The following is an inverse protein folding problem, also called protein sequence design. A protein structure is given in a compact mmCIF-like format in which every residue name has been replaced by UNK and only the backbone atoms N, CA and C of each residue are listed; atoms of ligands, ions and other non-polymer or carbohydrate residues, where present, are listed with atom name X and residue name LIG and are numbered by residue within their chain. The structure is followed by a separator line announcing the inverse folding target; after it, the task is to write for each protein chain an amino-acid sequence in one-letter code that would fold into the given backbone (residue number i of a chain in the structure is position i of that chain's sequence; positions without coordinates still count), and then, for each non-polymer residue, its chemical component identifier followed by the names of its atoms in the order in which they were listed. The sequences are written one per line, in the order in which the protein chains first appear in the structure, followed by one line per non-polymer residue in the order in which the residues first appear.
data_IF_154751074204
#
_entry.id   IF_154751074204
#
_cell.length_a   1.000
_cell.length_b   1.000
_cell.length_c   1.000
_cell.angle_alpha   90.00
_cell.angle_beta   90.00
_cell.angle_gamma   90.00
#
_symmetry.space_group_name_H-M   'P 1'
#
loop_
_entity.id
_entity.type
_entity.pdbx_description
1 polymer ?
#
# COMPACT_ATOMS: atom_id res chain seq x y z
N UNK A 1 4.14 20.32 -25.64
CA UNK A 1 4.55 19.88 -24.41
C UNK A 1 4.24 19.81 -23.26
N UNK A 2 3.47 20.91 -22.52
CA UNK A 2 3.44 21.03 -21.28
C UNK A 2 1.87 20.68 -20.55
N UNK A 3 1.30 20.21 -21.93
CA UNK A 3 -0.44 19.41 -21.55
C UNK A 3 -0.32 18.16 -20.74
N UNK A 4 0.74 17.36 -21.57
CA UNK A 4 0.85 16.05 -21.37
C UNK A 4 1.22 15.76 -19.64
N UNK A 5 2.28 16.62 -19.31
CA UNK A 5 2.77 16.78 -18.03
C UNK A 5 1.81 17.04 -17.29
N UNK A 6 1.23 18.26 -16.99
CA UNK A 6 0.20 18.63 -16.49
C UNK A 6 -1.27 17.63 -16.47
N UNK A 7 -1.39 16.87 -17.03
CA UNK A 7 -2.16 15.87 -17.27
C UNK A 7 -2.44 14.77 -16.43
N UNK A 8 -1.03 14.14 -16.29
CA UNK A 8 -0.23 12.83 -15.78
C UNK A 8 -0.26 13.75 -14.38
N UNK A 9 0.07 14.59 -13.66
CA UNK A 9 0.32 15.19 -12.83
C UNK A 9 -1.03 15.09 -12.24
N UNK A 10 -2.09 15.61 -12.67
CA UNK A 10 -3.50 16.16 -12.39
C UNK A 10 -4.21 14.50 -12.20
N UNK A 11 -4.29 13.53 -13.19
CA UNK A 11 -4.44 12.25 -12.87
C UNK A 11 -4.34 11.55 -11.41
N UNK A 12 -2.51 11.42 -11.19
CA UNK A 12 -1.92 11.28 -9.80
C UNK A 12 -2.33 12.00 -8.79
N UNK A 13 -2.97 12.98 -9.08
CA UNK A 13 -3.48 14.21 -7.86
C UNK A 13 -5.00 13.32 -7.53
N UNK A 14 -5.83 12.88 -8.38
CA UNK A 14 -7.28 12.46 -8.15
C UNK A 14 -7.30 11.67 -7.54
N UNK A 15 -6.40 10.31 -7.13
CA UNK A 15 -7.22 9.13 -6.89
C UNK A 15 -5.77 8.77 -5.23
N UNK A 16 -5.38 9.48 -4.66
CA UNK A 16 -4.74 9.55 -3.84
C UNK A 16 -5.15 8.68 -2.43
N UNK A 17 -6.71 8.35 -2.10
CA UNK A 17 -7.65 7.34 -1.22
C UNK A 17 -7.27 6.09 -2.22
N UNK A 18 -6.98 5.71 -3.19
CA UNK A 18 -6.95 4.98 -3.68
C UNK A 18 -5.91 3.47 -2.51
N UNK A 19 -4.63 4.40 -2.50
CA UNK A 19 -3.49 3.66 -1.64
C UNK A 19 -3.88 3.93 -0.64
N UNK A 20 -4.42 4.65 0.29
CA UNK A 20 -5.24 4.40 2.13
C UNK A 20 -6.38 3.03 1.44
N UNK A 21 -6.91 2.90 0.99
CA UNK A 21 -7.99 2.17 0.95
C UNK A 21 -7.48 0.59 0.03
N UNK A 22 -6.17 0.72 -0.62
CA UNK A 22 -5.14 -0.52 -0.38
C UNK A 22 -4.82 -1.41 1.50
N UNK A 23 -4.26 0.08 1.85
CA UNK A 23 -4.04 -0.47 3.30
C UNK A 23 -5.33 -0.91 4.26
N UNK A 24 -6.45 -0.14 4.20
CA UNK A 24 -7.17 0.01 5.10
C UNK A 24 -7.52 -2.15 5.83
N UNK A 25 -7.62 -2.65 4.91
CA UNK A 25 -8.04 -3.90 5.44
C UNK A 25 -6.68 -4.77 4.79
N UNK A 26 -5.75 -4.15 4.94
CA UNK A 26 -4.27 -5.22 4.77
C UNK A 26 -4.36 -5.80 3.53
N UNK A 27 -4.30 -7.07 4.08
CA UNK A 27 -3.84 -8.30 3.14
C UNK A 27 -4.99 -8.31 2.00
N UNK A 28 -6.21 -7.98 2.39
CA UNK A 28 -7.70 -8.26 1.64
C UNK A 28 -7.83 -7.28 0.53
N UNK A 29 -7.43 -5.99 1.02
CA UNK A 29 -7.43 -4.96 0.35
C UNK A 29 -6.61 -4.92 -0.78
N UNK A 30 -5.23 -5.01 -0.33
CA UNK A 30 -4.19 -5.21 -0.89
C UNK A 30 -4.81 -6.34 -2.16
N UNK A 31 -4.76 -8.07 -1.89
CA UNK A 31 -5.32 -8.91 -2.84
C UNK A 31 -6.07 -8.23 -3.65
N UNK A 32 -7.28 -7.50 -3.53
CA UNK A 32 -8.43 -7.16 -3.93
C UNK A 32 -7.76 -5.96 -5.27
N UNK A 33 -6.81 -4.92 -5.03
CA UNK A 33 -6.10 -4.74 -5.67
C UNK A 33 -4.81 -4.74 -6.60
N UNK A 34 -4.29 -5.78 -6.06
CA UNK A 34 -3.40 -6.50 -6.77
C UNK A 34 -3.81 -7.37 -7.99
N UNK A 35 -4.79 -8.23 -7.80
CA UNK A 35 -5.88 -8.88 -9.07
C UNK A 35 -6.58 -8.10 -9.87
N UNK A 36 -7.11 -6.95 -9.10
CA UNK A 36 -8.15 -5.81 -10.42
C UNK A 36 -7.39 -5.26 -11.01
N UNK A 37 -5.78 -4.03 -10.63
CA UNK A 37 -5.24 -3.69 -11.24
C UNK A 37 -4.07 -4.41 -12.23
N UNK A 38 -3.72 -4.10 -13.38
CA UNK A 38 -3.16 -4.71 -14.22
C UNK A 38 -1.69 -3.60 -14.55
N UNK A 39 -2.56 -2.61 -15.25
CA UNK A 39 -1.12 -1.66 -15.95
C UNK A 39 -0.69 -0.62 -15.04
N UNK A 40 -1.58 -0.09 -13.59
CA UNK A 40 -0.88 0.60 -12.86
C UNK A 40 0.12 0.11 -11.72
N UNK A 41 1.60 -0.04 -12.22
CA UNK A 41 2.65 -1.03 -11.56
C UNK A 41 2.72 -0.04 -10.03
N UNK A 42 2.68 0.86 -9.77
CA UNK A 42 2.34 1.58 -8.86
C UNK A 42 1.48 1.14 -7.55
N UNK A 43 0.22 1.36 -7.86
CA UNK A 43 -0.89 0.65 -7.35
C UNK A 43 -0.92 -0.95 -6.89
N UNK A 44 -0.11 -1.31 -8.11
CA UNK A 44 -0.16 -2.78 -8.15
C UNK A 44 1.44 -3.57 -6.83
N UNK A 45 2.41 -2.63 -6.50
CA UNK A 45 3.27 -2.07 -5.91
C UNK A 45 2.73 -2.09 -4.59
N UNK A 46 2.13 -1.20 -4.04
CA UNK A 46 1.46 -0.76 -2.58
C UNK A 46 0.49 -2.06 -2.43
N UNK A 47 -0.19 -2.40 -3.52
CA UNK A 47 -1.14 -3.72 -3.09
C UNK A 47 -0.22 -5.09 -2.74
N UNK A 48 0.40 -5.01 -3.62
CA UNK A 48 1.77 -6.29 -2.93
C UNK A 48 2.00 -6.05 -0.88
N UNK A 49 3.00 -4.70 -1.00
CA UNK A 49 3.26 -4.47 0.30
C UNK A 49 2.26 -4.69 1.34
N UNK A 50 1.02 -4.07 0.91
CA UNK A 50 -0.29 -4.31 1.69
C UNK A 50 -0.26 -5.48 2.38
N UNK A 51 -0.02 -6.53 1.16
CA UNK A 51 -0.55 -8.14 1.00
C UNK A 51 0.31 -8.71 2.57
N UNK A 52 2.07 -8.22 2.30
CA UNK A 52 2.89 -8.42 2.66
C UNK A 52 2.95 -8.49 4.41
N UNK A 53 2.77 -6.82 4.42
CA UNK A 53 2.48 -6.76 6.03
C UNK A 53 1.13 -6.82 6.27
N UNK A 54 0.12 -7.01 5.61
CA UNK A 54 -0.86 -7.92 6.39
C UNK A 54 -0.86 -9.40 6.79
N UNK A 55 -0.15 -9.92 5.96
CA UNK A 55 0.31 -11.49 6.42
C UNK A 55 1.33 -11.32 7.78
N UNK A 56 2.41 -10.23 7.44
CA UNK A 56 3.18 -10.28 8.77
C UNK A 56 2.54 -9.73 10.27
N UNK A 57 1.64 -8.98 10.07
CA UNK A 57 0.71 -8.64 11.08
C UNK A 57 -0.13 -9.67 11.47
N UNK A 58 -0.74 -10.85 11.03
CA UNK A 58 -1.52 -11.59 11.10
C UNK A 58 -0.52 -12.56 11.78
N UNK A 59 0.80 -12.99 11.61
CA UNK A 59 1.36 -14.31 12.32
C UNK A 59 2.04 -13.51 13.78
N UNK A 60 2.39 -12.09 13.16
CA UNK A 60 2.32 -11.45 14.85
C UNK A 60 1.03 -11.60 15.52
N UNK A 61 0.01 -11.34 15.64
CA UNK A 61 -1.06 -11.51 16.13
C UNK A 61 -1.79 -12.99 16.81
N UNK A 62 -0.92 -13.81 16.54
CA UNK A 62 -1.34 -14.77 17.28
C UNK A 62 -1.11 -15.03 18.53
N UNK A 63 -0.35 -14.49 19.48
CA UNK A 63 0.29 -14.72 20.79
C UNK A 63 -1.03 -12.71 21.04
N UNK A 64 -1.72 -13.27 21.74
CA UNK A 64 -3.01 -12.62 21.79
C UNK A 64 -2.33 -10.94 22.61
N UNK A 65 -1.30 -11.09 23.52
CA UNK A 65 -0.04 -9.72 23.92
C UNK A 65 -0.01 -9.41 22.91
N UNK A 66 0.25 -9.28 21.72
CA UNK A 66 0.90 -8.37 20.72
C UNK A 66 0.02 -7.51 20.06
N UNK A 67 -1.32 -7.60 20.73
CA UNK A 67 -2.64 -6.78 20.37
C UNK A 67 -2.18 -4.95 20.05
N UNK A 68 -1.07 -4.38 21.04
CA UNK A 68 -1.09 -3.20 20.81
C UNK A 68 0.10 -2.71 19.35
N UNK A 69 1.14 -3.96 19.50
CA UNK A 69 1.75 -3.88 18.06
C UNK A 69 1.10 -3.92 16.89
N UNK A 70 0.02 -4.95 17.31
CA UNK A 70 -0.82 -5.10 15.63
C UNK A 70 -1.19 -3.63 15.50
N UNK A 71 -1.77 -3.03 16.26
CA UNK A 71 -2.52 -1.76 15.72
C UNK A 71 -1.87 -0.75 15.89
N UNK A 72 -0.47 -0.37 16.39
CA UNK A 72 0.49 0.45 15.87
C UNK A 72 0.86 -0.22 14.46
N UNK A 73 0.68 -0.88 13.89
CA UNK A 73 1.14 -1.81 12.39
C UNK A 73 0.01 -1.31 11.54
N UNK A 74 -0.99 -1.18 11.86
CA UNK A 74 -2.45 -1.28 11.17
C UNK A 74 -2.26 0.47 11.09
N UNK A 75 -2.44 1.11 12.04
CA UNK A 75 -2.02 2.82 11.78
C UNK A 75 -0.58 2.88 10.89
N UNK A 76 0.10 2.52 11.23
CA UNK A 76 1.59 2.25 9.92
C UNK A 76 1.23 2.12 8.40
N UNK A 77 -0.24 0.97 8.39
CA UNK A 77 -0.05 0.74 6.95
C UNK A 77 -1.10 1.84 6.88
N UNK A 78 -1.95 2.71 7.14
CA UNK A 78 -2.82 3.99 7.10
C UNK A 78 -1.64 4.99 6.57
N UNK A 79 -0.95 5.38 7.30
CA UNK A 79 -0.16 6.15 7.35
C UNK A 79 1.01 6.02 6.22
N UNK A 80 1.49 4.86 5.67
CA UNK A 80 1.79 4.51 4.28
C UNK A 80 1.36 5.02 3.18
N UNK A 81 -0.27 4.56 3.21
CA UNK A 81 -0.75 4.94 2.50
C UNK A 81 -1.28 6.47 1.89
N UNK A 82 -1.32 6.81 2.73
CA UNK A 82 -1.60 8.57 3.33
C UNK A 82 -0.37 9.22 2.93
N UNK A 83 1.06 8.76 3.24
CA UNK A 83 1.89 9.82 2.33
C UNK A 83 2.05 9.13 0.76
N UNK A 84 2.10 8.22 0.48
CA UNK A 84 1.14 8.17 -1.08
C UNK A 84 0.64 8.85 -1.42
N UNK A 85 -0.57 9.02 -1.01
CA UNK A 85 -1.50 10.25 -1.44
C UNK A 85 -1.11 11.53 -1.33
N UNK A 86 -0.20 11.71 -0.67
CA UNK A 86 0.65 13.36 -0.96
C UNK A 86 2.11 13.37 -2.03
N UNK A 87 2.20 11.95 -2.82
CA UNK A 87 3.01 11.30 -3.47
C UNK A 87 4.41 11.64 -2.94
N UNK A 88 4.30 11.25 -1.67
CA UNK A 88 5.73 10.38 -1.17
C UNK A 88 5.65 8.99 -1.30
N UNK A 89 6.43 8.23 -1.69
CA UNK A 89 6.31 6.70 -1.50
C UNK A 89 7.04 6.40 -0.52
N UNK A 90 6.81 5.78 0.52
CA UNK A 90 7.11 5.08 1.58
C UNK A 90 7.23 3.46 1.12
N UNK A 91 8.83 2.88 1.08
CA UNK A 91 9.34 1.71 1.16
C UNK A 91 9.43 1.02 2.24
N UNK A 92 8.80 -0.10 2.68
CA UNK A 92 8.74 -0.93 3.52
C UNK A 92 10.02 -1.83 3.69
N UNK A 93 10.94 -1.74 4.39
CA UNK A 93 12.45 -1.94 4.35
C UNK A 93 12.13 -4.15 3.98
N UNK A 94 12.45 -4.84 3.76
CA UNK A 94 12.28 -6.07 3.41
C UNK A 94 11.38 -6.33 2.17
N UNK A 95 9.37 -5.65 2.85
CA UNK A 95 8.74 -5.79 2.29
C UNK A 95 8.83 -5.58 0.83
N UNK A 96 9.14 -4.17 0.88
CA UNK A 96 8.91 -3.40 -0.68
C UNK A 96 9.96 -4.24 -1.48
N UNK A 97 11.16 -4.28 -0.86
CA UNK A 97 12.16 -5.74 -1.95
C UNK A 97 11.58 -6.64 -2.88
N UNK A 98 10.64 -7.33 -1.97
CA UNK A 98 9.99 -8.63 -2.12
C UNK A 98 8.86 -8.10 -3.18
N UNK A 99 7.68 -7.16 -2.74
CA UNK A 99 7.01 -6.33 -3.80
C UNK A 99 7.71 -6.11 -5.12
N UNK A 100 8.45 -5.81 -5.29
CA UNK A 100 9.20 -5.24 -6.28
C UNK A 100 9.36 -6.53 -7.46
N UNK A 101 9.23 -7.55 -6.76
CA UNK A 101 9.47 -9.29 -7.69
C UNK A 101 8.06 -9.63 -8.41
N UNK A 102 7.20 -9.11 -8.23
CA UNK A 102 5.78 -9.38 -8.24
C UNK A 102 4.86 -8.04 -8.77
N UNK A 103 5.77 -6.86 -9.59
CA UNK A 103 5.02 -5.60 -9.75
C UNK A 103 5.25 -5.92 -11.31
#
# INVERSE_FOLDING_TARGET
MPAKAKKVEKESKKDGWIYILIYFFTWLTGLIFYLVEKEDKKIRFHAMQAILLGVVMFVISIPLITAPLSFLLWLYGLYVGYKESQGETIRIPYLADFADKYV
#
